data_IF_395010778159
#
_entry.id   IF_395010778159
#
_cell.length_a   1.000
_cell.length_b   1.000
_cell.length_c   1.000
_cell.angle_alpha   90.00
_cell.angle_beta   90.00
_cell.angle_gamma   90.00
#
_symmetry.space_group_name_H-M   'P 1'
#
loop_
_entity.id
_entity.type
_entity.pdbx_description
1 polymer ?
#
# COMPACT_ATOMS: atom_id res chain seq x y z
N UNK A 1 -6.33 12.62 -5.19
CA UNK A 1 -7.46 11.60 -5.92
C UNK A 1 -7.94 11.21 -4.61
N UNK A 2 -9.40 10.80 -4.56
CA UNK A 2 -10.52 10.80 -3.17
C UNK A 2 -10.17 9.11 -3.29
N UNK A 3 -9.74 8.15 -2.23
CA UNK A 3 -9.94 6.70 -2.28
C UNK A 3 -11.28 6.30 -2.38
N UNK A 4 -12.24 7.32 -2.32
CA UNK A 4 -13.80 6.74 -2.30
C UNK A 4 -13.92 6.24 -4.04
N UNK A 5 -12.95 7.17 -4.85
CA UNK A 5 -13.56 6.92 -6.09
C UNK A 5 -12.36 5.86 -6.94
N UNK A 6 -11.42 5.56 -5.95
CA UNK A 6 -10.39 4.89 -6.47
C UNK A 6 -11.01 3.69 -7.15
N UNK A 7 -11.83 2.86 -6.61
CA UNK A 7 -12.79 1.26 -7.33
C UNK A 7 -13.09 1.51 -8.61
N UNK A 8 -14.02 2.71 -8.67
CA UNK A 8 -14.56 2.65 -9.92
C UNK A 8 -13.69 3.53 -10.89
N UNK A 9 -12.65 4.05 -11.00
CA UNK A 9 -11.51 4.20 -11.42
C UNK A 9 -10.78 3.19 -12.17
N UNK A 10 -10.02 2.31 -11.21
CA UNK A 10 -8.79 1.38 -11.15
C UNK A 10 -9.76 0.22 -11.80
N UNK A 11 -10.84 -0.07 -11.72
CA UNK A 11 -11.44 -1.51 -12.12
C UNK A 11 -11.57 -1.75 -13.28
N UNK A 12 -12.12 -0.75 -14.15
CA UNK A 12 -12.14 -0.60 -15.45
C UNK A 12 -11.06 -0.91 -16.20
N UNK A 13 -9.74 0.06 -15.60
CA UNK A 13 -8.66 -0.22 -15.80
C UNK A 13 -7.91 -1.87 -15.94
N UNK A 14 -8.14 -2.57 -15.01
CA UNK A 14 -7.74 -3.50 -14.71
C UNK A 14 -8.37 -4.61 -15.43
N UNK A 15 -9.70 -4.34 -15.90
CA UNK A 15 -10.95 -5.58 -16.74
C UNK A 15 -10.23 -5.62 -17.91
N UNK A 16 -9.82 -4.29 -18.29
CA UNK A 16 -9.23 -4.12 -19.79
C UNK A 16 -8.06 -4.44 -19.89
N UNK A 17 -7.18 -5.33 -18.83
CA UNK A 17 -5.85 -6.21 -18.76
C UNK A 17 -4.94 -4.56 -18.69
N UNK A 18 -5.03 -3.48 -17.88
CA UNK A 18 -3.94 -2.52 -17.94
C UNK A 18 -3.30 -2.88 -16.45
N UNK A 19 -1.92 -2.57 -16.30
CA UNK A 19 -0.98 -2.31 -15.21
C UNK A 19 -1.48 -1.41 -14.46
N UNK A 20 -1.64 -1.00 -13.42
CA UNK A 20 -2.44 -0.03 -12.47
C UNK A 20 -1.47 0.37 -11.37
N UNK A 21 -0.79 1.91 -11.18
CA UNK A 21 -0.36 2.45 -10.31
C UNK A 21 -0.98 3.27 -9.39
N UNK A 22 -1.25 3.17 -8.15
CA UNK A 22 -2.48 3.71 -7.27
C UNK A 22 -1.89 4.23 -6.05
N UNK A 23 -1.85 5.67 -5.40
CA UNK A 23 -1.42 6.36 -4.33
C UNK A 23 -2.00 5.39 -3.09
N UNK A 24 -1.79 5.45 -1.75
CA UNK A 24 -2.37 4.51 -0.19
C UNK A 24 -3.41 5.83 -0.41
N UNK A 25 -4.38 5.71 0.34
CA UNK A 25 -5.06 4.22 0.42
C UNK A 25 -5.60 3.65 -0.77
N UNK A 26 -5.86 2.47 -0.98
CA UNK A 26 -6.62 1.81 -2.51
C UNK A 26 -7.90 2.01 -2.30
N UNK A 27 -8.59 2.01 -1.34
CA UNK A 27 -10.32 2.01 -1.45
C UNK A 27 -10.06 2.12 -0.01
N UNK A 28 -11.91 2.80 -0.29
CA UNK A 28 -12.35 2.81 1.50
C UNK A 28 -12.82 1.60 2.36
N UNK A 29 -13.10 0.46 1.44
CA UNK A 29 -13.76 -0.53 2.05
C UNK A 29 -12.88 -1.95 1.33
N UNK A 30 -12.80 -3.21 2.58
CA UNK A 30 -11.88 -3.97 2.31
C UNK A 30 -12.39 -4.97 1.26
N UNK A 31 -13.69 -4.94 0.97
CA UNK A 31 -14.26 -5.32 -0.26
C UNK A 31 -13.22 -4.86 -1.45
N UNK A 32 -13.53 -3.60 -1.89
CA UNK A 32 -13.11 -2.90 -3.11
C UNK A 32 -12.01 -3.45 -3.14
N UNK A 33 -10.94 -3.33 -1.74
CA UNK A 33 -9.29 -3.66 -2.43
C UNK A 33 -9.18 -5.03 -2.65
N UNK A 34 -10.24 -6.04 -1.94
CA UNK A 34 -10.23 -7.81 -2.52
C UNK A 34 -10.48 -7.40 -3.86
N UNK A 35 -11.92 -6.90 -4.19
CA UNK A 35 -12.37 -6.88 -5.83
C UNK A 35 -11.13 -6.81 -6.80
N UNK A 36 -10.17 -5.76 -6.71
CA UNK A 36 -9.28 -5.06 -7.10
C UNK A 36 -8.10 -5.87 -7.17
N UNK A 37 -7.83 -6.58 -6.27
CA UNK A 37 -6.41 -7.68 -6.51
C UNK A 37 -6.78 -8.96 -6.91
N UNK A 38 -8.06 -9.33 -6.51
CA UNK A 38 -8.60 -10.81 -7.36
C UNK A 38 -8.72 -10.51 -8.90
N UNK A 39 -9.71 -8.84 -9.24
CA UNK A 39 -9.17 -8.97 -10.86
C UNK A 39 -7.77 -8.47 -11.75
N UNK A 40 -7.06 -8.06 -10.88
CA UNK A 40 -5.44 -7.76 -11.23
C UNK A 40 -4.82 -9.73 -11.42
N UNK A 41 -5.12 -10.28 -10.90
CA UNK A 41 -4.87 -11.85 -10.79
C UNK A 41 -5.35 -12.52 -11.76
N UNK A 42 -6.87 -12.45 -11.84
CA UNK A 42 -7.29 -12.74 -12.90
C UNK A 42 -7.19 -12.42 -14.34
N UNK A 43 -6.61 -10.98 -14.41
CA UNK A 43 -6.42 -10.34 -15.58
C UNK A 43 -4.79 -10.86 -15.93
N UNK A 44 -4.05 -11.32 -15.03
CA UNK A 44 -2.79 -11.92 -15.35
C UNK A 44 -1.79 -10.31 -15.54
N UNK A 45 -2.55 -9.57 -14.41
CA UNK A 45 -1.73 -7.90 -14.74
C UNK A 45 -1.06 -7.30 -13.64
N UNK A 46 0.22 -7.24 -13.58
CA UNK A 46 1.14 -6.17 -11.94
C UNK A 46 -0.08 -4.97 -12.04
N UNK A 47 -0.07 -5.08 -10.25
CA UNK A 47 -0.90 -3.46 -9.53
C UNK A 47 0.32 -3.70 -9.01
N UNK A 48 0.15 -2.01 -8.46
CA UNK A 48 1.24 -1.89 -7.53
C UNK A 48 0.28 -0.18 -6.90
N UNK A 49 0.54 -0.17 -5.05
CA UNK A 49 -0.14 1.00 -4.47
C UNK A 49 0.82 1.25 -4.29
N UNK A 50 0.90 3.13 -4.11
CA UNK A 50 1.90 4.14 -3.29
C UNK A 50 2.17 3.34 -1.81
N UNK A 51 2.96 2.44 -1.41
CA UNK A 51 3.33 2.23 -0.17
C UNK A 51 5.25 2.72 0.13
N UNK A 52 5.45 3.88 -0.06
CA UNK A 52 6.77 4.51 -0.99
C UNK A 52 7.31 4.38 0.38
N UNK A 53 6.74 4.69 1.94
CA UNK A 53 7.48 4.75 2.94
C UNK A 53 8.52 3.47 3.09
N UNK A 54 8.09 2.01 2.96
CA UNK A 54 8.94 1.05 2.81
C UNK A 54 10.50 0.84 2.23
N UNK A 55 10.70 1.79 1.16
CA UNK A 55 11.68 2.36 0.59
C UNK A 55 12.80 3.70 1.27
N UNK A 56 11.80 4.17 2.32
CA UNK A 56 12.95 4.81 2.69
C UNK A 56 14.66 4.67 3.38
N UNK A 57 15.55 5.67 3.48
CA UNK A 57 16.98 4.89 3.76
C UNK A 57 17.04 4.27 4.80
N UNK A 58 16.13 4.79 5.88
CA UNK A 58 16.50 3.75 7.19
C UNK A 58 15.58 2.78 7.69
N UNK A 59 14.44 2.54 6.62
CA UNK A 59 14.11 1.23 6.31
C UNK A 59 14.29 0.19 5.91
N UNK A 60 14.94 0.20 4.19
CA UNK A 60 15.64 -0.32 3.72
C UNK A 60 17.30 -1.05 4.83
N UNK A 61 17.71 0.26 5.83
CA UNK A 61 18.82 0.08 6.23
C UNK A 61 18.60 -1.02 7.67
N UNK A 62 17.67 -1.16 8.37
CA UNK A 62 17.29 -1.88 9.15
C UNK A 62 17.20 -2.58 8.59
N UNK A 63 15.93 -3.16 7.62
CA UNK A 63 15.98 -4.49 6.94
C UNK A 63 17.29 -5.27 6.75
N UNK A 64 18.52 -4.54 5.92
CA UNK A 64 19.44 -4.94 5.98
C UNK A 64 20.49 -6.14 6.99
N UNK A 65 20.33 -5.03 7.99
CA UNK A 65 20.67 -5.46 9.36
C UNK A 65 19.94 -6.80 10.21
N UNK A 66 18.51 -6.83 10.11
CA UNK A 66 18.07 -7.74 10.17
C UNK A 66 18.11 -8.81 9.56
N UNK A 67 18.74 -8.69 8.18
CA UNK A 67 18.79 -10.05 7.26
C UNK A 67 20.34 -10.53 7.40
N UNK A 68 21.14 -9.27 7.64
CA UNK A 68 22.63 -9.67 7.97
C UNK A 68 22.46 -10.35 9.26
N UNK A 69 21.46 -10.80 10.17
CA UNK A 69 21.52 -11.54 11.28
C UNK A 69 22.58 -10.65 12.30
N UNK A 70 22.99 -9.24 12.28
CA UNK A 70 24.08 -8.44 12.49
C UNK A 70 23.34 -7.96 14.19
N UNK A 71 22.03 -8.14 14.65
CA UNK A 71 21.45 -7.75 16.02
C UNK A 71 21.05 -8.81 16.51
N UNK A 72 20.88 -10.54 16.27
CA UNK A 72 20.43 -11.61 16.32
C UNK A 72 19.05 -11.19 16.40
N UNK A 73 18.38 -12.50 17.96
CA UNK A 73 17.01 -12.33 17.82
C UNK A 73 16.50 -11.43 18.33
N UNK A 74 15.51 -10.60 17.36
CA UNK A 74 15.40 -9.53 18.38
C UNK A 74 13.46 -10.36 19.12
N UNK A 75 14.27 -9.46 20.22
CA UNK A 75 13.23 -10.02 21.84
C UNK A 75 11.53 -9.09 21.64
N UNK A 76 11.85 -7.86 21.18
CA UNK A 76 10.74 -6.91 21.38
C UNK A 76 11.09 -5.72 20.58
N UNK A 77 9.53 -5.32 19.94
CA UNK A 77 9.48 -4.30 19.15
C UNK A 77 8.48 -3.10 19.88
N UNK A 78 8.82 -2.32 19.72
CA UNK A 78 7.74 -0.80 20.19
C UNK A 78 8.08 0.21 18.89
N UNK A 79 6.32 0.45 18.73
CA UNK A 79 6.30 1.39 17.61
C UNK A 79 6.01 2.82 18.40
N UNK A 80 6.01 4.05 18.16
CA UNK A 80 5.05 5.02 18.57
C UNK A 80 5.17 5.87 17.74
N UNK A 81 4.62 6.24 17.23
CA UNK A 81 3.91 6.96 15.76
C UNK A 81 3.04 8.14 16.06
N UNK A 82 3.17 9.42 15.74
CA UNK A 82 2.15 10.73 15.76
C UNK A 82 1.99 10.80 14.04
N UNK A 83 0.77 10.55 13.74
CA UNK A 83 -0.04 10.77 12.26
C UNK A 83 -1.33 11.16 12.35
N UNK A 84 -2.05 11.61 11.55
CA UNK A 84 -3.66 11.94 10.98
C UNK A 84 -3.76 12.88 10.11
N UNK A 85 -4.68 12.89 8.86
CA UNK A 85 -5.43 13.69 7.97
C UNK A 85 -6.23 14.82 9.17
N UNK A 86 -5.89 15.72 8.55
CA UNK A 86 -6.88 16.66 8.95
C UNK A 86 -8.67 15.70 8.79
N UNK A 87 -9.61 16.64 9.32
CA UNK A 87 -10.99 16.42 9.49
C UNK A 87 -11.56 16.62 8.13
N UNK A 88 -12.32 15.64 7.20
CA UNK A 88 -12.89 15.80 6.04
C UNK A 88 -13.87 17.47 6.09
N UNK A 89 -13.72 18.00 6.75
CA UNK A 89 -14.52 19.49 6.41
C UNK A 89 -13.55 20.46 6.68
N UNK A 90 -12.08 20.53 6.95
CA UNK A 90 -10.84 21.02 7.29
C UNK A 90 -10.17 21.18 6.13
N UNK A 91 -10.77 20.73 4.87
CA UNK A 91 -9.32 21.02 3.42
C UNK A 91 -10.64 21.55 2.53
#
# INVERSE_FOLDING_TARGET
MRADMHHEIVRPSLAAGKMVYSEWLLAQALEHVRDLAQLAQEKNVRSLVGVQGRFAPLVQRLKGLLEEGRIGKVPSVEVRAAGGTNDREIL
#
